data_IF_865532158912
#
_entry.id   IF_865532158912
#
_cell.length_a   1.000
_cell.length_b   1.000
_cell.length_c   1.000
_cell.angle_alpha   90.00
_cell.angle_beta   90.00
_cell.angle_gamma   90.00
#
_symmetry.space_group_name_H-M   'P 1'
#
loop_
_entity.id
_entity.type
_entity.pdbx_description
1 polymer ?
#
# COMPACT_ATOMS: atom_id res chain seq x y z
N UNK A 1 -8.80 13.27 -1.29
CA UNK A 1 -8.43 11.72 -1.33
C UNK A 1 -8.58 10.85 -0.36
N UNK A 2 -8.09 11.63 1.14
CA UNK A 2 -8.45 10.99 2.03
C UNK A 2 -9.76 10.92 2.65
N UNK A 3 -10.68 12.00 2.83
CA UNK A 3 -12.28 11.43 2.75
C UNK A 3 -12.60 10.88 2.12
N UNK A 4 -12.41 10.53 0.74
CA UNK A 4 -13.16 9.43 -0.07
C UNK A 4 -13.03 8.28 0.02
N UNK A 5 -11.72 7.95 0.48
CA UNK A 5 -11.15 6.76 1.10
C UNK A 5 -11.83 6.12 2.41
N UNK A 6 -11.96 7.31 3.16
CA UNK A 6 -12.20 6.61 4.14
C UNK A 6 -14.10 6.59 4.37
N UNK A 7 -15.06 7.23 3.13
CA UNK A 7 -16.08 7.40 3.43
C UNK A 7 -16.63 6.00 2.65
N UNK A 8 -15.32 5.64 1.54
CA UNK A 8 -15.32 4.08 1.29
C UNK A 8 -15.33 2.94 2.48
N UNK A 9 -14.26 2.99 2.98
CA UNK A 9 -13.70 2.02 4.33
C UNK A 9 -15.35 2.05 5.39
N UNK A 10 -16.10 2.93 5.58
CA UNK A 10 -17.06 3.42 6.70
C UNK A 10 -18.49 2.67 5.71
N UNK A 11 -18.45 2.24 4.14
CA UNK A 11 -19.73 1.72 3.63
C UNK A 11 -19.52 0.37 4.37
N UNK A 12 -17.78 -0.10 4.24
CA UNK A 12 -17.64 -1.37 4.22
C UNK A 12 -18.12 -1.62 5.83
N UNK A 13 -17.86 -0.91 6.40
CA UNK A 13 -18.20 -1.27 7.79
C UNK A 13 -16.85 -0.95 8.95
N UNK A 14 -15.75 -0.60 8.31
CA UNK A 14 -14.65 -0.65 8.97
C UNK A 14 -14.96 1.14 9.83
N UNK A 15 -14.23 0.56 11.20
CA UNK A 15 -14.87 1.84 11.56
C UNK A 15 -13.41 2.82 11.77
N UNK A 16 -13.46 4.00 11.97
CA UNK A 16 -12.39 5.11 11.47
C UNK A 16 -11.26 5.45 12.39
N UNK A 17 -11.26 4.24 13.72
CA UNK A 17 -9.76 4.44 14.01
C UNK A 17 -9.13 2.63 13.62
N UNK A 18 -10.12 2.39 13.13
CA UNK A 18 -8.97 1.13 12.07
C UNK A 18 -8.92 1.61 10.79
N UNK A 19 -8.72 3.15 9.99
CA UNK A 19 -8.59 3.60 9.30
C UNK A 19 -7.13 3.51 8.98
N UNK A 20 -6.04 3.22 7.99
CA UNK A 20 -4.61 3.92 7.63
C UNK A 20 -4.79 4.52 6.98
N UNK A 21 -4.33 5.35 6.56
CA UNK A 21 -4.07 6.13 4.69
C UNK A 21 -2.13 6.24 4.84
N UNK A 22 -1.37 5.65 3.69
CA UNK A 22 -0.40 5.75 2.41
C UNK A 22 -0.77 6.47 1.87
N UNK A 23 0.04 7.74 1.95
CA UNK A 23 0.51 8.62 0.99
C UNK A 23 1.53 8.36 -0.11
N UNK A 24 1.91 8.37 -1.45
CA UNK A 24 2.79 8.05 -2.19
C UNK A 24 2.75 9.27 -3.00
N UNK A 25 3.87 9.79 -3.89
CA UNK A 25 4.15 10.39 -4.93
C UNK A 25 4.73 9.98 -6.05
N UNK A 26 4.27 9.94 -7.18
CA UNK A 26 5.14 9.61 -7.91
C UNK A 26 6.05 10.35 -8.78
N UNK A 27 7.44 10.27 -8.86
CA UNK A 27 8.49 11.42 -9.43
C UNK A 27 9.40 10.71 -10.33
N UNK A 28 10.15 11.66 -11.05
CA UNK A 28 10.78 11.79 -12.27
C UNK A 28 11.50 12.50 -12.16
N UNK A 29 12.88 12.10 -13.13
CA UNK A 29 13.81 13.43 -13.58
C UNK A 29 12.87 14.51 -15.20
N UNK A 30 12.86 15.83 -15.54
CA UNK A 30 11.88 15.86 -16.31
C UNK A 30 13.28 15.69 -17.63
N UNK A 31 11.99 14.84 -18.39
CA UNK A 31 12.73 14.23 -19.55
C UNK A 31 12.60 12.97 -19.57
N UNK A 32 12.27 12.41 -18.36
CA UNK A 32 12.92 10.96 -18.34
C UNK A 32 11.10 10.04 -18.59
N UNK A 33 11.21 9.13 -18.81
CA UNK A 33 10.04 7.95 -18.86
C UNK A 33 9.76 7.32 -18.22
N UNK A 34 10.22 7.22 -17.29
CA UNK A 34 9.68 6.16 -16.07
C UNK A 34 9.94 6.55 -14.68
N UNK A 35 8.76 6.15 -14.07
CA UNK A 35 8.48 6.93 -12.71
C UNK A 35 8.80 6.23 -11.73
N UNK A 36 9.40 6.41 -10.12
CA UNK A 36 10.04 6.29 -9.17
C UNK A 36 8.97 6.59 -7.90
N UNK A 37 7.86 5.78 -6.92
CA UNK A 37 6.60 6.05 -6.69
C UNK A 37 7.53 6.11 -4.83
N UNK A 38 7.73 7.22 -4.47
CA UNK A 38 8.16 8.07 -3.03
C UNK A 38 7.06 8.11 -2.12
N UNK A 39 7.48 7.20 -1.03
CA UNK A 39 6.43 7.65 0.43
C UNK A 39 6.39 8.94 0.69
N UNK A 40 5.32 9.46 1.02
CA UNK A 40 5.15 11.27 1.51
C UNK A 40 4.81 11.22 3.15
N UNK A 41 5.16 11.92 3.70
CA UNK A 41 5.12 11.78 5.41
C UNK A 41 2.90 11.87 5.28
N UNK A 42 2.63 11.61 6.65
CA UNK A 42 1.54 11.64 7.24
C UNK A 42 1.32 13.26 7.86
N UNK A 43 1.86 14.27 7.89
CA UNK A 43 2.18 15.56 8.51
C UNK A 43 1.65 15.87 7.13
N UNK A 44 1.69 17.72 7.30
CA UNK A 44 0.76 18.16 6.63
C UNK A 44 2.29 18.85 5.95
N UNK A 45 2.49 18.19 4.65
CA UNK A 45 3.76 18.98 3.65
C UNK A 45 4.22 20.45 3.39
N UNK A 46 5.19 20.88 4.35
CA UNK A 46 6.09 22.07 4.31
C UNK A 46 7.09 22.27 3.27
N UNK A 47 7.82 22.82 3.42
CA UNK A 47 9.17 22.81 2.17
C UNK A 47 10.24 22.02 2.74
N UNK A 48 10.26 22.02 3.93
CA UNK A 48 11.40 20.95 4.86
C UNK A 48 11.34 19.04 3.92
N UNK A 49 10.25 18.87 4.56
CA UNK A 49 9.44 18.05 4.14
C UNK A 49 9.56 17.80 3.00
N UNK A 50 8.99 18.69 1.78
CA UNK A 50 9.59 18.38 0.34
C UNK A 50 10.83 17.94 -0.29
N UNK A 51 11.64 18.51 0.49
CA UNK A 51 13.29 18.61 0.23
C UNK A 51 13.65 17.03 0.65
N UNK A 52 12.91 16.81 1.75
CA UNK A 52 13.22 15.14 2.28
C UNK A 52 12.74 13.83 1.57
N UNK A 53 11.46 14.51 0.59
CA UNK A 53 10.89 13.71 -0.48
C UNK A 53 12.08 13.49 -1.53
N UNK A 54 12.38 14.71 -1.91
CA UNK A 54 13.32 14.72 -2.87
C UNK A 54 14.50 13.99 -2.42
N UNK A 55 15.15 14.17 -1.34
CA UNK A 55 16.48 13.58 -1.52
C UNK A 55 16.10 11.94 -1.48
N UNK A 56 15.10 11.66 -0.97
CA UNK A 56 14.52 9.80 -0.69
C UNK A 56 14.16 9.63 -2.20
N UNK A 57 13.57 10.55 -3.08
CA UNK A 57 13.57 9.78 -4.73
C UNK A 57 14.87 10.10 -5.03
N UNK A 58 16.51 10.74 -4.82
CA UNK A 58 17.25 10.40 -5.40
C UNK A 58 18.22 9.00 -5.02
N UNK A 59 17.22 9.30 -3.90
CA UNK A 59 18.20 7.60 -3.24
C UNK A 59 17.75 6.69 -3.53
N UNK A 60 16.37 6.47 -3.95
CA UNK A 60 15.60 5.44 -4.29
C UNK A 60 15.82 5.17 -5.93
N UNK A 61 16.09 6.51 -6.81
CA UNK A 61 16.47 6.27 -8.55
C UNK A 61 18.50 5.56 -8.40
N UNK A 62 19.13 6.36 -7.28
CA UNK A 62 20.27 5.77 -7.83
C UNK A 62 20.33 4.09 -7.13
N UNK A 63 19.72 3.89 -6.00
CA UNK A 63 19.02 1.91 -6.15
C UNK A 63 18.76 1.24 -7.26
N UNK A 64 17.69 1.85 -8.13
CA UNK A 64 17.03 1.45 -8.97
C UNK A 64 18.10 1.13 -10.27
N UNK A 65 18.26 2.46 -9.98
CA UNK A 65 19.45 2.50 -11.79
C UNK A 65 20.68 2.91 -11.88
N UNK A 66 21.46 2.53 -9.78
CA UNK A 66 22.37 2.99 -10.28
C UNK A 66 23.46 4.04 -10.67
N UNK A 67 22.41 5.05 -10.51
CA UNK A 67 23.09 6.76 -10.91
C UNK A 67 21.88 7.62 -9.79
N UNK A 68 22.25 8.69 -9.59
CA UNK A 68 20.83 9.93 -9.30
C UNK A 68 21.98 10.97 -9.98
N UNK A 69 20.75 12.35 -10.16
CA UNK A 69 21.46 13.33 -10.94
C UNK A 69 20.83 14.43 -9.98
N UNK A 70 21.19 14.76 -8.35
CA UNK A 70 20.14 15.83 -7.41
C UNK A 70 20.34 17.55 -7.98
N UNK A 71 21.27 17.42 -9.51
CA UNK A 71 20.71 18.97 -9.69
C UNK A 71 19.84 19.02 -11.11
N UNK A 72 19.72 17.78 -11.50
CA UNK A 72 18.50 18.15 -12.09
C UNK A 72 17.06 17.85 -11.74
N UNK A 73 16.04 19.15 -12.29
CA UNK A 73 14.89 19.37 -12.20
C UNK A 73 13.92 17.68 -12.07
N UNK A 74 13.25 17.98 -11.08
CA UNK A 74 12.34 16.71 -10.69
C UNK A 74 10.88 17.23 -10.74
N UNK A 75 9.92 15.92 -11.43
CA UNK A 75 8.63 16.66 -11.59
C UNK A 75 8.00 15.75 -11.01
N UNK A 76 6.75 15.89 -10.31
CA UNK A 76 5.71 14.93 -9.46
C UNK A 76 4.79 15.19 -10.76
N UNK A 77 4.88 14.21 -10.77
CA UNK A 77 3.83 13.28 -11.74
C UNK A 77 2.26 12.86 -11.32
N UNK A 78 2.36 11.88 -10.24
CA UNK A 78 0.82 11.81 -9.54
C UNK A 78 1.13 11.67 -7.99
N UNK A 79 -0.33 12.01 -7.65
CA UNK A 79 -0.25 11.95 -6.37
C UNK A 79 -1.28 10.87 -5.83
N UNK A 80 -0.70 9.43 -5.12
CA UNK A 80 -1.44 8.59 -4.80
C UNK A 80 -1.80 8.66 -2.91
N UNK A 81 -3.02 7.77 -3.20
CA UNK A 81 -3.31 7.71 -1.78
C UNK A 81 -4.07 6.13 -1.63
N UNK A 82 -3.83 5.61 -0.72
CA UNK A 82 -4.00 4.16 -0.24
C UNK A 82 -4.60 4.14 0.64
N UNK A 83 -6.23 3.73 1.03
CA UNK A 83 -6.98 3.56 2.39
C UNK A 83 -7.04 2.35 2.87
N UNK A 84 -6.66 1.79 3.93
CA UNK A 84 -6.47 0.41 4.81
C UNK A 84 -7.15 0.04 5.78
N UNK A 85 -8.32 -0.51 5.31
CA UNK A 85 -9.02 -0.76 6.76
C UNK A 85 -8.47 -2.13 7.63
N UNK A 86 -8.21 -1.94 9.03
CA UNK A 86 -8.09 -3.21 9.33
C UNK A 86 -8.79 -3.88 9.87
N UNK A 87 -9.14 -4.92 9.49
CA UNK A 87 -10.27 -5.51 10.11
C UNK A 87 -9.67 -7.23 10.84
N UNK A 88 -10.33 -7.41 12.03
CA UNK A 88 -10.23 -8.54 12.93
C UNK A 88 -9.51 -9.45 12.00
N UNK A 89 -8.35 -10.43 12.28
CA UNK A 89 -8.45 -11.35 11.72
C UNK A 89 -9.03 -13.20 11.96
N UNK A 90 -9.75 -13.38 11.01
CA UNK A 90 -10.66 -14.58 11.68
C UNK A 90 -10.10 -15.77 12.11
N UNK A 91 -10.47 -15.96 13.41
CA UNK A 91 -9.40 -17.12 13.79
C UNK A 91 -9.79 -18.02 13.18
N UNK A 92 -8.45 -18.78 12.63
CA UNK A 92 -8.52 -19.83 11.90
C UNK A 92 -9.22 -21.07 12.97
N UNK A 93 -9.58 -21.83 12.90
CA UNK A 93 -10.03 -23.13 13.32
C UNK A 93 -8.92 -24.08 13.16
N UNK A 94 -7.83 -24.18 14.21
CA UNK A 94 -6.96 -25.50 14.40
C UNK A 94 -7.83 -26.91 14.08
N UNK A 95 -7.85 -27.42 13.27
CA UNK A 95 -8.49 -28.90 12.93
C UNK A 95 -7.62 -29.90 13.75
N UNK A 96 -8.19 -30.29 14.76
CA UNK A 96 -7.08 -31.59 14.94
C UNK A 96 -7.44 -32.70 13.99
N UNK A 97 -6.01 -32.68 13.63
CA UNK A 97 -6.23 -34.49 12.55
C UNK A 97 -6.03 -35.45 13.48
N UNK A 98 -7.25 -35.77 14.03
CA UNK A 98 -8.47 -37.00 14.11
C UNK A 98 -8.05 -38.29 13.63
N UNK A 99 -6.83 -39.11 13.51
CA UNK A 99 -6.97 -40.06 12.71
C UNK A 99 -7.86 -41.15 12.70
N UNK A 100 -9.07 -40.68 12.33
CA UNK A 100 -10.40 -41.48 12.57
C UNK A 100 -10.71 -41.12 10.72
N UNK A 101 -10.54 -43.13 10.65
CA UNK A 101 -11.36 -43.60 9.46
C UNK A 101 -11.84 -42.60 8.23
N UNK A 102 -11.33 -42.19 7.51
CA UNK A 102 -12.52 -42.14 6.08
C UNK A 102 -13.68 -42.82 5.28
N UNK A 103 -13.70 -43.74 5.95
CA UNK A 103 -15.07 -44.70 5.74
C UNK A 103 -16.31 -44.15 5.72
N UNK A 104 -16.29 -42.54 6.82
CA UNK A 104 -17.78 -42.22 7.50
C UNK A 104 -17.97 -40.79 5.90
N UNK A 105 -16.70 -40.95 5.09
CA UNK A 105 -17.16 -39.57 3.63
C UNK A 105 -17.94 -40.19 2.70
N UNK A 106 -18.86 -41.22 2.73
CA UNK A 106 -19.26 -41.61 1.18
C UNK A 106 -20.23 -40.67 0.68
N UNK A 107 -19.74 -39.98 -0.37
CA UNK A 107 -20.77 -39.42 -1.87
C UNK A 107 -21.49 -40.63 -2.32
N UNK A 108 -22.87 -40.01 -1.91
CA UNK A 108 -23.89 -40.86 -2.88
C UNK A 108 -23.71 -41.46 -3.96
N UNK A 109 -23.72 -42.40 -4.61
CA UNK A 109 -23.62 -43.27 -5.82
C UNK A 109 -25.16 -43.04 -6.24
N UNK A 110 -25.25 -42.21 -7.36
CA UNK A 110 -26.23 -41.91 -8.59
C UNK A 110 -26.72 -43.24 -8.99
N UNK A 111 -28.57 -44.05 -8.44
CA UNK A 111 -28.72 -45.40 -9.45
C UNK A 111 -28.80 -45.12 -10.82
#
# INVERSE_FOLDING_TARGET
LEAQGGTSLEREGVRPEDVSFLRQVDMRYVGQSYELTVPLPAEQLDASKIDSVLEQFHIEHDRAYGYSAPTEPVEFVNLRLTAIGKIAKPRLRELEGDNTDTAAAQKAVRS
#
